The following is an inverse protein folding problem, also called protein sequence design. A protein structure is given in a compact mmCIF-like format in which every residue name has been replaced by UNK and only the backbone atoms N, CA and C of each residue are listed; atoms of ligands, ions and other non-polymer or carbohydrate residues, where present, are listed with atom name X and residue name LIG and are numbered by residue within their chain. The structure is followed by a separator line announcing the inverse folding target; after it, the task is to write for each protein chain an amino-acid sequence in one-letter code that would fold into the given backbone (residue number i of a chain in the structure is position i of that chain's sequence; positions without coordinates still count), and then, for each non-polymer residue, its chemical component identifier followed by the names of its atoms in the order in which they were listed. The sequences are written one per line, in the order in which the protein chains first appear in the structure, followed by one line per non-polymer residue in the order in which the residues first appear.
data_IF_573068253059
#
_entry.id   IF_573068253059
#
_cell.length_a   1.000
_cell.length_b   1.000
_cell.length_c   1.000
_cell.angle_alpha   90.00
_cell.angle_beta   90.00
_cell.angle_gamma   90.00
#
_symmetry.space_group_name_H-M   'P 1'
#
loop_
_entity.id
_entity.type
_entity.pdbx_description
1 polymer ?
#
# COMPACT_ATOMS: atom_id res chain seq x y z
N UNK A 1 23.23 21.58 7.95
CA UNK A 1 22.41 21.32 8.23
C UNK A 1 22.16 20.34 9.65
N UNK A 2 21.14 21.06 10.54
CA UNK A 2 21.27 19.78 11.81
C UNK A 2 20.29 18.16 11.14
N UNK A 3 21.23 16.97 11.28
CA UNK A 3 20.95 15.52 10.56
C UNK A 3 19.62 15.48 12.02
N UNK A 4 18.29 14.66 10.66
CA UNK A 4 17.03 14.66 11.29
C UNK A 4 17.28 13.20 12.22
N UNK A 5 16.72 13.04 13.81
CA UNK A 5 17.17 11.81 14.75
C UNK A 5 16.11 10.72 13.93
N UNK A 6 16.44 9.77 13.96
CA UNK A 6 15.71 8.59 13.15
C UNK A 6 14.62 7.93 14.05
N UNK A 7 14.98 8.39 15.71
CA UNK A 7 14.22 7.91 16.54
C UNK A 7 12.94 9.09 16.68
N UNK A 8 13.15 10.27 16.28
CA UNK A 8 11.72 11.28 16.13
C UNK A 8 10.89 10.74 15.27
N UNK A 9 10.74 9.02 14.49
CA UNK A 9 9.81 8.83 13.13
C UNK A 9 9.02 8.05 13.76
N UNK A 10 8.10 7.58 13.50
CA UNK A 10 6.79 6.54 13.93
C UNK A 10 6.42 5.75 13.03
N UNK A 11 6.12 6.25 12.27
CA UNK A 11 5.46 5.67 11.05
C UNK A 11 6.30 5.08 9.72
N UNK A 12 6.44 4.12 9.07
CA UNK A 12 7.00 3.90 7.72
C UNK A 12 5.73 3.76 7.12
N UNK A 13 5.93 4.63 5.91
CA UNK A 13 5.10 4.11 4.42
C UNK A 13 6.03 4.05 3.44
N UNK A 14 6.06 2.34 3.14
CA UNK A 14 6.69 1.63 2.07
C UNK A 14 5.73 1.85 0.76
N UNK A 15 6.53 2.54 -0.10
CA UNK A 15 5.72 2.87 -1.17
C UNK A 15 6.74 2.19 -2.32
N UNK A 16 7.11 0.98 -2.70
CA UNK A 16 7.52 -0.09 -3.88
C UNK A 16 8.30 1.11 -4.87
N UNK A 17 7.14 1.60 -5.39
CA UNK A 17 7.41 2.30 -6.76
C UNK A 17 7.62 3.67 -6.69
N UNK A 18 8.36 4.39 -7.27
CA UNK A 18 8.79 5.94 -7.79
C UNK A 18 7.12 6.49 -8.32
N UNK A 19 6.15 6.10 -8.46
CA UNK A 19 5.30 6.88 -8.77
C UNK A 19 4.34 6.90 -7.83
N UNK A 20 4.18 5.39 -7.29
CA UNK A 20 3.55 5.61 -5.23
C UNK A 20 4.11 6.14 -4.57
N UNK A 21 5.60 6.66 -4.66
CA UNK A 21 6.38 7.37 -3.70
C UNK A 21 5.80 8.87 -3.73
N UNK A 22 5.72 8.97 -4.72
CA UNK A 22 5.10 10.46 -5.43
C UNK A 22 3.97 10.76 -5.58
N UNK A 23 2.96 9.95 -5.01
CA UNK A 23 1.74 9.98 -4.62
C UNK A 23 1.93 10.22 -2.92
N UNK A 24 2.47 9.36 -2.62
CA UNK A 24 2.73 9.57 -1.03
C UNK A 24 2.96 10.85 -0.40
N UNK A 25 4.24 11.09 -1.17
CA UNK A 25 4.35 13.06 -0.96
C UNK A 25 3.86 13.54 -1.16
N UNK A 26 2.68 13.87 -2.29
CA UNK A 26 1.79 14.42 -2.49
C UNK A 26 0.50 14.79 -0.79
N UNK A 27 0.04 13.66 -0.57
CA UNK A 27 -0.88 13.35 0.40
C UNK A 27 0.28 13.89 1.92
N UNK A 28 1.27 14.18 1.97
CA UNK A 28 1.57 14.43 3.68
C UNK A 28 1.35 15.85 2.94
N UNK A 29 1.19 16.39 4.86
CA UNK A 29 0.93 17.47 5.11
C UNK A 29 2.47 18.84 4.93
N UNK A 30 3.40 17.88 4.96
CA UNK A 30 4.97 18.59 4.25
C UNK A 30 6.03 17.80 4.21
N UNK A 31 7.05 17.86 3.74
CA UNK A 31 8.06 16.97 3.89
C UNK A 31 9.20 17.81 4.84
N UNK A 32 10.27 17.33 5.39
CA UNK A 32 11.38 17.65 6.01
C UNK A 32 12.59 18.13 5.03
N UNK A 33 13.22 19.18 5.25
CA UNK A 33 14.35 19.46 4.27
C UNK A 33 15.42 19.19 4.82
N UNK A 34 15.71 18.70 5.78
CA UNK A 34 16.81 18.02 6.22
C UNK A 34 16.85 16.38 5.69
N UNK A 35 18.14 15.49 5.95
CA UNK A 35 18.00 14.37 5.54
C UNK A 35 18.59 13.55 6.86
N UNK A 36 18.70 11.95 6.36
CA UNK A 36 19.54 11.20 7.69
C UNK A 36 20.81 11.11 7.27
N UNK A 37 21.53 11.10 8.15
CA UNK A 37 23.13 10.34 8.20
C UNK A 37 22.95 8.89 7.81
N UNK A 38 23.39 8.89 6.87
CA UNK A 38 23.95 7.39 6.20
C UNK A 38 25.33 6.84 6.34
N UNK A 39 25.28 5.64 6.71
CA UNK A 39 26.32 4.92 7.15
C UNK A 39 26.98 4.00 6.07
N UNK A 40 28.25 3.28 5.44
CA UNK A 40 28.49 2.59 4.82
C UNK A 40 28.12 1.02 4.91
N UNK A 41 27.03 0.58 4.46
CA UNK A 41 26.38 -0.29 4.81
C UNK A 41 24.64 -0.32 4.74
N UNK A 42 24.33 0.86 4.27
CA UNK A 42 22.92 1.41 4.32
C UNK A 42 22.45 1.48 2.43
N UNK A 43 21.72 0.37 2.62
CA UNK A 43 21.13 0.10 1.13
C UNK A 43 20.09 1.11 1.08
N UNK A 44 19.17 1.72 1.48
CA UNK A 44 17.67 2.73 1.30
C UNK A 44 18.07 4.02 2.03
N UNK A 45 17.36 4.88 1.14
CA UNK A 45 17.62 6.35 1.04
C UNK A 45 15.78 7.00 1.31
N UNK A 46 15.64 7.14 3.04
CA UNK A 46 14.48 7.42 3.12
C UNK A 46 14.05 8.94 3.20
N UNK A 47 12.88 9.33 2.62
CA UNK A 47 12.07 10.44 2.20
C UNK A 47 11.65 11.01 4.08
N UNK A 48 11.93 11.75 4.63
CA UNK A 48 11.37 11.93 5.96
C UNK A 48 9.74 12.83 5.42
N UNK A 49 8.89 13.21 6.21
CA UNK A 49 7.71 13.98 6.25
C UNK A 49 6.79 14.02 7.32
N UNK A 50 5.61 15.07 7.38
CA UNK A 50 4.48 14.37 8.28
C UNK A 50 3.10 14.72 7.96
N UNK A 51 2.26 13.56 8.48
CA UNK A 51 1.08 14.00 8.33
C UNK A 51 0.13 14.00 9.73
N UNK A 52 -0.65 15.34 9.90
CA UNK A 52 -1.74 14.95 11.26
C UNK A 52 -0.94 15.10 12.70
N UNK A 53 0.38 15.56 11.99
CA UNK A 53 1.44 15.44 13.82
C UNK A 53 2.17 14.20 13.94
N UNK A 54 1.67 13.47 13.02
CA UNK A 54 3.09 12.00 12.90
C UNK A 54 4.24 12.84 12.09
N UNK A 55 4.87 11.98 12.09
CA UNK A 55 6.24 11.59 11.78
C UNK A 55 6.55 10.58 11.13
N UNK A 56 6.55 10.68 9.52
CA UNK A 56 6.56 9.71 9.08
C UNK A 56 7.97 9.34 7.92
N UNK A 57 8.18 8.32 7.62
CA UNK A 57 9.37 8.27 6.84
C UNK A 57 8.77 7.37 5.92
N UNK A 58 9.05 7.94 4.34
CA UNK A 58 8.33 7.02 3.02
C UNK A 58 9.73 6.17 2.19
N UNK A 59 9.75 4.89 2.29
CA UNK A 59 10.29 3.79 2.17
C UNK A 59 10.18 3.60 0.71
N UNK A 60 11.07 3.60 -0.49
CA UNK A 60 10.68 3.09 -1.76
C UNK A 60 12.42 2.75 -2.33
N UNK A 61 11.80 1.58 -3.37
CA UNK A 61 13.13 0.41 -3.73
C UNK A 61 13.83 0.93 -4.78
N UNK A 62 14.94 0.45 -4.66
CA UNK A 62 16.06 1.20 -5.59
C UNK A 62 15.64 1.57 -6.93
N UNK A 63 16.44 1.85 -7.92
CA UNK A 63 15.99 2.27 -9.38
C UNK A 63 16.55 0.73 -9.64
N UNK A 64 15.71 0.35 -10.62
CA UNK A 64 16.25 -1.02 -10.97
C UNK A 64 16.16 -2.34 -10.02
N UNK A 65 15.57 -2.37 -9.19
CA UNK A 65 15.15 -3.43 -8.45
C UNK A 65 14.15 -4.21 -8.62
N UNK A 66 14.07 -5.76 -8.68
CA UNK A 66 12.92 -6.14 -8.97
C UNK A 66 11.96 -6.20 -7.55
N UNK A 67 10.55 -5.40 -8.58
CA UNK A 67 9.57 -5.91 -7.05
C UNK A 67 9.24 -7.22 -6.90
N UNK A 68 8.95 -7.45 -5.16
CA UNK A 68 8.89 -8.82 -4.43
C UNK A 68 8.95 -8.51 -3.08
N UNK A 69 8.31 -9.78 -2.89
CA UNK A 69 8.62 -10.26 -1.63
C UNK A 69 10.24 -9.99 -0.84
N UNK A 70 10.75 -10.18 -1.50
CA UNK A 70 12.29 -10.18 -1.13
C UNK A 70 12.67 -8.69 -0.72
N UNK A 71 12.37 -8.15 -1.68
CA UNK A 71 13.02 -6.51 -2.00
C UNK A 71 12.03 -5.77 -0.88
N UNK A 72 11.15 -6.42 -0.81
CA UNK A 72 9.87 -5.68 0.58
C UNK A 72 10.25 -5.47 2.00
N UNK A 73 10.63 -6.99 1.64
CA UNK A 73 11.29 -7.33 3.61
C UNK A 73 12.72 -7.10 3.67
N UNK A 74 13.56 -6.91 2.51
CA UNK A 74 14.99 -5.89 2.63
C UNK A 74 14.78 -4.63 3.29
N UNK A 75 13.91 -4.19 2.61
CA UNK A 75 13.83 -2.71 2.76
C UNK A 75 12.61 -2.49 4.11
N UNK A 76 12.07 -3.32 4.56
CA UNK A 76 11.20 -3.16 5.73
C UNK A 76 12.14 -3.92 6.87
N UNK A 77 13.32 -4.82 7.09
CA UNK A 77 14.64 -4.94 7.46
C UNK A 77 15.32 -3.77 7.90
N UNK A 78 15.81 -3.07 6.90
CA UNK A 78 16.33 -1.87 7.25
C UNK A 78 16.04 -0.42 7.80
N UNK A 79 14.65 -0.64 7.72
CA UNK A 79 13.45 0.37 8.37
C UNK A 79 13.46 0.30 9.94
N UNK A 80 13.75 -0.73 9.95
CA UNK A 80 13.04 -1.55 11.51
C UNK A 80 14.98 -1.28 12.09
N UNK A 81 16.01 -1.24 11.52
CA UNK A 81 17.50 -1.82 11.75
C UNK A 81 17.80 -0.28 12.05
N UNK A 82 17.09 1.12 11.48
CA UNK A 82 17.25 2.64 11.10
C UNK A 82 16.51 2.88 11.96
N UNK A 83 15.30 2.99 12.18
CA UNK A 83 14.58 4.13 12.70
C UNK A 83 14.27 3.54 14.34
N UNK A 84 14.63 3.72 14.94
CA UNK A 84 14.30 2.49 16.62
C UNK A 84 13.00 2.62 17.22
N UNK A 85 12.17 3.61 16.63
CA UNK A 85 11.03 3.88 17.30
C UNK A 85 9.50 3.50 16.64
N UNK A 86 9.96 3.40 15.60
CA UNK A 86 8.58 2.92 14.23
C UNK A 86 7.67 1.91 15.29
N UNK A 87 6.40 2.12 14.98
CA UNK A 87 5.38 1.79 15.79
C UNK A 87 4.77 0.91 14.58
N UNK A 88 4.58 1.03 13.38
CA UNK A 88 4.31 -0.09 12.42
C UNK A 88 4.32 0.67 11.17
N UNK A 89 4.55 -0.67 10.23
CA UNK A 89 4.58 -0.31 8.51
C UNK A 89 3.79 -0.26 7.75
N UNK A 90 3.41 1.01 6.48
CA UNK A 90 2.08 0.39 5.82
C UNK A 90 2.66 0.21 4.43
N UNK A 91 2.41 -0.83 3.46
CA UNK A 91 2.52 -0.83 2.43
C UNK A 91 1.65 -0.37 1.60
N UNK A 92 2.07 0.21 0.90
CA UNK A 92 0.61 0.93 0.30
C UNK A 92 1.01 1.15 -1.62
N UNK A 93 0.83 0.98 -2.49
CA UNK A 93 0.79 0.82 -3.71
C UNK A 93 -0.51 0.38 -4.58
N UNK A 94 -0.28 0.26 -6.15
CA UNK A 94 -0.81 -0.24 -6.88
C UNK A 94 -1.28 -1.72 -6.67
N UNK A 95 -2.68 -1.91 -6.83
CA UNK A 95 -3.08 -3.34 -7.66
C UNK A 95 -3.68 -3.87 -8.24
N UNK A 96 -3.25 -4.86 -9.05
CA UNK A 96 -4.66 -5.52 -9.61
C UNK A 96 -5.94 -5.76 -9.25
N UNK A 97 -6.78 -5.42 -9.64
CA UNK A 97 -7.96 -6.07 -9.37
C UNK A 97 -8.55 -6.76 -10.08
N UNK A 98 -9.17 -7.70 -9.24
CA UNK A 98 -10.10 -9.53 -9.98
C UNK A 98 -11.46 -9.44 -9.38
N UNK A 99 -12.27 -8.71 -10.08
CA UNK A 99 -13.52 -8.55 -10.01
C UNK A 99 -14.04 -9.84 -10.25
N UNK A 100 -15.35 -10.43 -9.85
CA UNK A 100 -16.18 -11.68 -9.95
C UNK A 100 -17.75 -11.37 -9.76
N UNK A 101 -18.40 -10.42 -10.66
CA UNK A 101 -19.73 -10.02 -10.77
C UNK A 101 -21.00 -11.24 -10.56
N UNK A 102 -20.08 -12.56 -10.55
CA UNK A 102 -20.95 -13.83 -10.64
C UNK A 102 -20.94 -14.46 -9.41
N UNK A 103 -19.94 -14.21 -8.48
CA UNK A 103 -20.37 -14.43 -7.36
C UNK A 103 -21.61 -13.96 -6.35
N UNK A 104 -22.28 -14.80 -5.41
CA UNK A 104 -23.20 -14.60 -4.39
C UNK A 104 -22.47 -14.09 -3.29
N UNK A 105 -22.79 -13.44 -2.37
CA UNK A 105 -22.44 -12.01 -2.86
C UNK A 105 -21.31 -11.24 -3.69
N UNK A 106 -21.68 -10.22 -4.91
CA UNK A 106 -20.47 -10.18 -6.17
C UNK A 106 -19.06 -9.90 -5.35
N UNK A 107 -18.24 -9.61 -5.80
CA UNK A 107 -17.06 -9.11 -5.67
C UNK A 107 -16.94 -8.02 -6.66
N UNK A 108 -17.34 -6.58 -6.52
CA UNK A 108 -17.25 -5.58 -7.51
C UNK A 108 -16.15 -5.13 -6.68
N UNK A 109 -15.04 -5.70 -7.56
CA UNK A 109 -13.81 -4.26 -7.32
C UNK A 109 -13.51 -3.66 -8.59
N UNK A 110 -13.26 -2.16 -8.42
CA UNK A 110 -13.01 -1.05 -9.52
C UNK A 110 -11.71 -0.27 -9.04
N UNK A 111 -11.37 0.37 -10.43
CA UNK A 111 -10.48 1.00 -10.27
C UNK A 111 -10.77 2.14 -9.80
N UNK A 112 -9.68 2.50 -8.86
CA UNK A 112 -9.74 3.68 -7.99
C UNK A 112 -10.29 2.73 -6.11
N UNK A 113 -10.57 1.94 -6.32
CA UNK A 113 -10.84 1.15 -4.88
C UNK A 113 -9.78 1.45 -4.36
N UNK A 114 -9.67 1.15 -2.88
CA UNK A 114 -8.31 0.88 -2.17
C UNK A 114 -8.80 0.02 -1.25
N UNK A 115 -8.23 -0.65 -1.23
CA UNK A 115 -8.43 -2.67 -0.58
C UNK A 115 -7.19 -2.34 0.34
N UNK A 116 -8.48 -2.47 1.66
CA UNK A 116 -7.34 -2.47 2.68
C UNK A 116 -7.18 -3.79 3.40
N UNK A 117 -5.92 -4.73 3.70
CA UNK A 117 -5.88 -6.43 4.05
C UNK A 117 -6.47 -6.42 5.85
N UNK A 118 -7.35 -7.03 6.12
CA UNK A 118 -7.53 -7.27 7.28
C UNK A 118 -8.59 -8.92 7.48
N UNK A 119 -8.01 -9.79 8.36
CA UNK A 119 -8.50 -10.81 8.66
C UNK A 119 -9.84 -10.52 8.89
N UNK A 120 -10.73 -11.68 8.48
CA UNK A 120 -12.01 -12.08 8.76
C UNK A 120 -12.26 -13.25 9.41
N UNK A 121 -12.12 -13.29 10.94
CA UNK A 121 -11.98 -14.44 11.60
C UNK A 121 -11.16 -15.45 11.03
N UNK A 122 -11.47 -16.61 10.57
CA UNK A 122 -10.17 -17.55 10.44
C UNK A 122 -9.51 -17.33 8.39
N UNK A 123 -10.69 -16.08 7.74
CA UNK A 123 -10.03 -16.02 6.96
C UNK A 123 -8.50 -14.83 6.36
N UNK A 124 -7.64 -15.02 6.55
CA UNK A 124 -6.32 -14.41 6.21
C UNK A 124 -7.10 -13.37 5.59
N UNK A 125 -6.48 -11.88 5.90
CA UNK A 125 -6.44 -10.84 5.08
C UNK A 125 -5.44 -10.73 3.83
N UNK A 126 -4.38 -11.65 3.93
CA UNK A 126 -3.47 -11.88 2.95
C UNK A 126 -3.01 -13.38 2.93
N UNK A 127 -2.84 -13.97 1.40
CA UNK A 127 -2.68 -15.03 0.77
C UNK A 127 -1.35 -14.88 -0.04
N UNK A 128 -0.24 -15.85 0.54
CA UNK A 128 0.99 -15.76 0.11
C UNK A 128 0.63 -17.11 -1.15
N UNK A 129 0.02 -16.55 -2.30
CA UNK A 129 -0.31 -17.73 -3.80
C UNK A 129 1.05 -18.19 -3.83
N UNK A 130 2.08 -17.74 -3.83
CA UNK A 130 3.32 -18.45 -5.03
C UNK A 130 4.34 -19.10 -3.51
N UNK A 131 3.63 -19.39 -2.56
CA UNK A 131 4.14 -20.25 -1.22
C UNK A 131 3.39 -21.66 -1.10
N UNK A 132 3.42 -22.83 -2.18
CA UNK A 132 2.81 -24.12 -2.27
C UNK A 132 3.64 -24.85 -2.21
N UNK A 133 2.86 -26.21 -2.01
CA UNK A 133 4.09 -27.48 -1.99
C UNK A 133 3.26 -28.22 -3.00
N UNK A 134 3.73 -28.61 -4.17
CA UNK A 134 3.53 -29.98 -5.18
C UNK A 134 2.98 -30.99 -4.82
N UNK A 135 1.45 -31.70 -5.03
CA UNK A 135 1.36 -32.77 -3.93
C UNK A 135 1.04 -33.77 -5.23
N UNK A 136 1.68 -33.70 -5.99
CA UNK A 136 1.69 -34.63 -7.42
C UNK A 136 0.20 -34.26 -7.82
N UNK A 137 -0.23 -33.58 -8.24
CA UNK A 137 -1.71 -32.96 -9.32
C UNK A 137 -2.18 -31.98 -8.83
N UNK A 138 -1.60 -31.19 -7.49
CA UNK A 138 -2.32 -29.85 -6.84
C UNK A 138 -0.99 -28.82 -6.51
N UNK A 139 -1.64 -27.90 -6.15
CA UNK A 139 -0.52 -26.88 -5.30
C UNK A 139 -1.08 -27.20 -4.38
N UNK A 140 -0.61 -27.25 -2.98
CA UNK A 140 -1.14 -26.86 -1.57
C UNK A 140 -0.45 -25.97 -1.15
N UNK A 141 -1.61 -25.00 -0.95
CA UNK A 141 -0.84 -23.28 -0.43
C UNK A 141 0.03 -24.04 1.50
N UNK A 142 1.13 -23.56 1.57
CA UNK A 142 1.74 -23.96 2.72
C UNK A 142 0.68 -22.70 3.70
N UNK A 143 0.23 -23.23 5.13
CA UNK A 143 -0.46 -22.89 5.89
C UNK A 143 -1.78 -22.17 5.48
N UNK A 144 -2.87 -23.12 4.42
CA UNK A 144 -3.66 -22.44 4.03
C UNK A 144 -3.35 -20.95 2.78
N UNK A 145 -2.00 -20.64 2.38
CA UNK A 145 -1.83 -19.46 1.94
C UNK A 145 -1.69 -18.43 2.65
N UNK A 146 -2.04 -18.56 4.87
CA UNK A 146 -1.76 -17.07 5.36
C UNK A 146 -0.78 -16.89 6.17
N UNK A 147 -0.55 -16.01 5.92
CA UNK A 147 0.60 -15.02 6.22
C UNK A 147 0.62 -15.01 7.86
N UNK A 148 1.77 -15.50 8.31
CA UNK A 148 1.86 -15.58 9.77
C UNK A 148 1.69 -13.92 10.37
N UNK A 149 2.06 -12.88 10.04
CA UNK A 149 1.82 -11.56 10.57
C UNK A 149 0.71 -11.46 10.61
N UNK A 150 0.47 -11.10 12.22
CA UNK A 150 -1.08 -10.37 11.84
C UNK A 150 -0.78 -8.41 11.85
N UNK A 151 -1.85 -8.18 11.43
CA UNK A 151 -1.41 -6.49 11.54
C UNK A 151 -2.00 -5.87 12.77
N UNK A 152 -0.86 -5.16 12.89
CA UNK A 152 -0.33 -4.10 14.12
C UNK A 152 -1.95 -4.13 14.65
N UNK A 153 -1.81 -4.03 16.73
CA UNK A 153 -3.35 -4.29 17.04
C UNK A 153 -3.60 -2.72 16.99
N UNK A 154 -3.13 -1.74 17.18
CA UNK A 154 -3.19 -0.18 17.09
C UNK A 154 -3.88 0.10 15.53
N UNK A 155 -3.26 -0.19 14.37
CA UNK A 155 -3.98 -0.48 13.01
C UNK A 155 -5.17 -0.91 12.99
N UNK A 156 -5.61 -2.07 13.46
CA UNK A 156 -6.75 -3.16 13.20
C UNK A 156 -7.48 -2.09 14.51
N UNK A 157 -7.43 -1.65 15.43
CA UNK A 157 -7.98 -0.75 16.32
C UNK A 157 -8.80 0.86 15.21
N UNK A 158 -7.43 1.34 14.51
CA UNK A 158 -7.80 2.27 14.15
C UNK A 158 -8.70 1.94 12.62
N UNK A 159 -8.75 0.90 12.07
CA UNK A 159 -9.85 0.58 10.69
C UNK A 159 -10.57 0.34 11.69
N UNK A 160 -11.26 -0.11 12.89
CA UNK A 160 -12.96 -0.48 13.40
C UNK A 160 -13.23 1.02 13.68
N UNK A 161 -12.34 2.06 14.05
CA UNK A 161 -12.93 3.33 14.63
C UNK A 161 -13.37 4.02 13.17
N UNK A 162 -12.99 3.67 12.38
CA UNK A 162 -13.09 4.47 10.77
C UNK A 162 -14.25 3.87 10.02
N UNK A 163 -14.16 2.27 10.44
CA UNK A 163 -15.46 1.65 10.37
C UNK A 163 -17.25 1.99 11.15
N UNK A 164 -16.65 2.40 12.09
CA UNK A 164 -17.88 2.96 12.88
C UNK A 164 -18.34 4.60 12.43
N UNK A 165 -17.46 4.95 11.96
CA UNK A 165 -17.59 6.42 11.55
C UNK A 165 -18.11 6.75 10.59
N UNK A 166 -17.71 5.47 9.53
CA UNK A 166 -18.50 5.49 8.07
C UNK A 166 -20.28 5.51 8.16
N UNK A 167 -21.11 6.00 6.95
CA UNK A 167 -20.55 6.93 6.13
C UNK A 167 -20.19 8.47 6.14
N UNK A 168 -20.63 8.53 7.69
CA UNK A 168 -20.89 10.44 8.06
C UNK A 168 -19.15 10.67 7.88
N UNK A 169 -18.17 9.91 8.06
CA UNK A 169 -17.11 10.46 7.77
C UNK A 169 -16.43 10.33 6.60
N UNK A 170 -17.42 10.38 5.71
CA UNK A 170 -16.75 9.86 3.81
C UNK A 170 -16.12 11.65 3.63
N UNK A 171 -16.74 12.46 3.76
CA UNK A 171 -16.27 13.77 3.58
C UNK A 171 -14.87 14.18 4.24
N UNK A 172 -14.37 13.62 5.44
CA UNK A 172 -13.47 13.43 5.63
C UNK A 172 -11.81 13.03 4.92
N UNK A 173 -12.50 12.29 3.84
CA UNK A 173 -11.53 11.43 3.12
C UNK A 173 -11.48 12.33 1.74
N UNK A 174 -12.97 12.70 1.21
CA UNK A 174 -13.14 13.00 -0.18
C UNK A 174 -12.35 14.73 -0.33
N UNK A 175 -12.33 15.46 1.24
CA UNK A 175 -11.24 16.79 1.37
C UNK A 175 -10.07 16.47 0.94
N UNK A 176 -9.23 15.28 1.58
CA UNK A 176 -7.74 14.74 1.59
C UNK A 176 -7.95 14.67 -0.11
N UNK A 177 -8.60 13.85 -0.53
CA UNK A 177 -8.77 13.35 -2.58
C UNK A 177 -8.94 14.77 -2.84
N UNK A 178 -9.92 15.38 -3.15
CA UNK A 178 -9.80 16.61 -3.91
C UNK A 178 -8.70 17.56 -4.07
N UNK A 179 -7.87 17.84 -2.62
CA UNK A 179 -6.95 18.28 -2.48
C UNK A 179 -5.59 17.82 -3.01
N UNK A 180 -5.73 16.55 -3.04
CA UNK A 180 -4.97 15.65 -3.76
C UNK A 180 -5.35 15.88 -5.61
N UNK A 181 -6.07 15.48 -5.99
CA UNK A 181 -6.91 15.72 -7.26
C UNK A 181 -6.22 17.01 -7.96
N UNK A 182 -6.34 17.97 -7.19
CA UNK A 182 -6.14 19.69 -7.77
C UNK A 182 -4.36 20.08 -7.74
N UNK A 183 -3.64 19.19 -6.73
CA UNK A 183 -1.88 19.15 -6.99
C UNK A 183 -1.76 18.73 -8.39
N UNK A 184 -2.46 17.11 -8.09
CA UNK A 184 -2.49 16.28 -9.45
C UNK A 184 -2.89 16.93 -10.82
N UNK A 185 -3.82 17.11 -10.77
CA UNK A 185 -4.37 18.09 -12.08
C UNK A 185 -3.28 19.33 -12.60
N UNK A 186 -2.46 20.02 -11.63
CA UNK A 186 -1.82 21.27 -11.70
C UNK A 186 -0.04 20.61 -12.45
N UNK A 187 -0.30 18.68 -11.87
CA UNK A 187 1.79 19.03 -12.18
C UNK A 187 0.67 18.07 -13.51
N UNK A 188 -0.37 17.56 -13.88
CA UNK A 188 -0.65 16.90 -15.39
C UNK A 188 0.00 15.46 -15.35
N UNK A 189 0.02 15.10 -14.00
CA UNK A 189 -0.18 13.39 -13.92
C UNK A 189 -1.29 13.09 -12.94
N UNK A 190 -0.92 11.65 -13.62
CA UNK A 190 -2.49 10.48 -12.28
C UNK A 190 -4.09 11.31 -12.74
N UNK A 191 -4.00 11.01 -13.99
CA UNK A 191 -5.66 11.69 -14.87
C UNK A 191 -5.95 10.08 -14.49
N UNK A 192 -7.20 10.50 -13.59
CA UNK A 192 -8.65 9.82 -13.76
C UNK A 192 -9.53 9.45 -14.92
N UNK A 193 -9.49 8.53 -15.67
CA UNK A 193 -10.84 8.72 -16.55
C UNK A 193 -11.85 8.97 -16.60
N UNK A 194 -12.38 8.83 -15.02
CA UNK A 194 -13.59 8.40 -14.67
C UNK A 194 -14.01 6.97 -14.36
N UNK A 195 -14.97 6.80 -13.71
CA UNK A 195 -15.93 5.27 -13.22
C UNK A 195 -16.71 5.73 -15.15
N UNK A 196 -17.15 5.87 -15.36
CA UNK A 196 -17.74 6.01 -16.93
C UNK A 196 -16.58 5.16 -17.68
N UNK A 197 -15.60 5.29 -17.62
CA UNK A 197 -14.41 4.53 -18.27
C UNK A 197 -13.96 3.18 -17.80
N UNK A 198 -14.65 3.16 -16.38
CA UNK A 198 -14.00 1.51 -16.08
C UNK A 198 -14.25 0.50 -16.33
N UNK A 199 -13.79 -0.34 -17.06
CA UNK A 199 -14.35 -1.53 -18.11
C UNK A 199 -14.08 -3.03 -17.88
N UNK A 200 -14.60 -3.77 -17.37
CA UNK A 200 -14.09 -5.30 -17.42
C UNK A 200 -13.88 -5.87 -18.41
N UNK A 201 -12.94 -6.32 -19.14
CA UNK A 201 -12.03 -6.84 -20.28
C UNK A 201 -12.43 -8.63 -20.00
N UNK A 202 -12.89 -9.13 -20.44
CA UNK A 202 -12.54 -10.57 -20.25
C UNK A 202 -12.31 -11.39 -21.97
N UNK A 203 -11.85 -12.56 -22.04
CA UNK A 203 -11.31 -13.02 -23.02
C UNK A 203 -12.78 -14.06 -23.33
N UNK A 204 -12.98 -14.22 -25.25
CA UNK A 204 -13.67 -14.79 -25.48
C UNK A 204 -13.05 -16.63 -25.93
N UNK A 205 -13.84 -17.83 -26.36
CA UNK A 205 -13.70 -18.89 -26.74
C UNK A 205 -12.09 -18.87 -27.80
N UNK A 206 -12.21 -17.93 -28.52
CA UNK A 206 -11.49 -17.65 -29.77
C UNK A 206 -9.50 -16.92 -29.23
N UNK A 207 -10.29 -16.15 -27.90
CA UNK A 207 -8.79 -15.73 -27.67
C UNK A 207 -9.18 -14.11 -27.48
N UNK A 208 -10.00 -13.43 -27.87
CA UNK A 208 -10.73 -12.25 -28.27
C UNK A 208 -11.58 -11.42 -27.23
N UNK A 209 -10.46 -10.27 -26.75
CA UNK A 209 -10.79 -9.05 -26.04
C UNK A 209 -12.51 -8.46 -25.84
N UNK A 210 -13.30 -9.21 -24.84
CA UNK A 210 -14.76 -7.97 -24.67
C UNK A 210 -14.86 -8.10 -23.67
N UNK A 211 -15.58 -6.49 -23.66
CA UNK A 211 -16.06 -5.79 -22.83
C UNK A 211 -17.39 -6.46 -21.98
N UNK A 212 -17.48 -6.67 -20.76
CA UNK A 212 -18.15 -7.77 -20.33
C UNK A 212 -19.43 -6.60 -19.10
#
# INVERSE_FOLDING_TARGET
MPDLDPSDFTVAWIAPLAIEADAATLMLDGLYPDRFEHKRGDDYVFLPGHLQGLKIIIATLPVGEEYGTGSAAAIASQVKSFFPNIWFGLLVGVAAGLPNLARAPPRDIRLGDVLVAVADGEQPGLVAYDLGKDTGGDLELLHSGRVLAKTERIVRSAITSIQRRMPSDSQIFLRHFDFLQKKVEAMGKFVDPGQDKDKLYDTDDKGETIEV
#
